data_IF_700204416348
#
_entry.id   IF_700204416348
#
_cell.length_a   1.000
_cell.length_b   1.000
_cell.length_c   1.000
_cell.angle_alpha   90.00
_cell.angle_beta   90.00
_cell.angle_gamma   90.00
#
_symmetry.space_group_name_H-M   'P 1'
#
loop_
_entity.id
_entity.type
_entity.pdbx_description
1 polymer ?
#
# COMPACT_ATOMS: atom_id res chain seq x y z
N UNK A 1 -17.26 3.53 19.38
CA UNK A 1 -16.30 3.90 19.62
C UNK A 1 -15.16 2.73 19.92
N UNK A 2 -14.16 2.10 19.25
CA UNK A 2 -13.49 0.43 19.44
C UNK A 2 -13.24 0.64 21.04
N UNK A 3 -13.08 -0.23 21.81
CA UNK A 3 -13.11 -0.41 23.34
C UNK A 3 -13.15 -1.83 23.42
N UNK A 4 -11.78 -2.44 24.25
CA UNK A 4 -11.92 -3.86 24.59
C UNK A 4 -12.77 -3.68 25.29
N UNK A 5 -13.68 -4.87 25.83
CA UNK A 5 -14.48 -5.38 26.89
C UNK A 5 -13.83 -5.34 28.30
N UNK A 6 -13.83 -4.71 29.07
CA UNK A 6 -13.56 -4.83 30.19
C UNK A 6 -13.94 -6.47 31.23
N UNK A 7 -12.55 -7.32 31.52
CA UNK A 7 -13.31 -8.31 32.38
C UNK A 7 -14.35 -8.37 33.18
N UNK A 8 -15.03 -9.42 33.91
CA UNK A 8 -15.85 -9.56 34.87
C UNK A 8 -14.95 -9.48 36.06
N UNK A 9 -14.83 -8.46 37.44
CA UNK A 9 -14.19 -8.70 38.69
C UNK A 9 -14.39 -9.92 38.89
N UNK A 10 -13.67 -10.74 39.39
CA UNK A 10 -13.32 -12.06 40.03
C UNK A 10 -12.81 -12.13 40.87
N UNK A 11 -13.13 -12.83 42.51
CA UNK A 11 -12.18 -12.31 43.71
C UNK A 11 -10.80 -13.36 43.32
N UNK A 12 -10.36 -13.22 44.05
CA UNK A 12 -8.58 -13.57 44.54
C UNK A 12 -9.04 -14.69 44.37
N UNK A 13 -8.29 -15.61 43.39
CA UNK A 13 -8.51 -17.02 43.63
C UNK A 13 -7.19 -17.55 43.85
N UNK A 14 -7.20 -18.04 45.68
CA UNK A 14 -6.13 -18.72 45.99
C UNK A 14 -6.26 -19.88 45.73
N UNK A 15 -5.06 -20.09 45.59
CA UNK A 15 -4.60 -21.59 44.74
C UNK A 15 -3.11 -22.21 45.35
N UNK A 16 -3.31 -23.74 45.32
CA UNK A 16 -1.96 -24.84 45.77
C UNK A 16 -0.95 -23.89 45.21
N UNK A 17 -0.76 -23.27 44.18
CA UNK A 17 0.49 -22.97 43.12
C UNK A 17 1.03 -21.83 44.15
N UNK A 18 0.26 -20.33 44.20
CA UNK A 18 0.86 -19.11 45.21
C UNK A 18 0.75 -19.53 46.36
N UNK A 19 0.12 -20.58 47.32
CA UNK A 19 0.83 -20.62 48.62
C UNK A 19 1.58 -21.49 48.46
N UNK A 20 2.31 -22.23 47.52
CA UNK A 20 3.83 -23.08 47.23
C UNK A 20 4.72 -22.43 46.79
N UNK A 21 4.56 -20.86 46.06
CA UNK A 21 5.35 -19.64 45.52
C UNK A 21 5.35 -18.99 46.79
N UNK A 22 4.81 -18.84 47.67
CA UNK A 22 5.14 -18.02 48.85
C UNK A 22 6.13 -18.65 50.51
N UNK A 23 5.66 -19.88 50.09
CA UNK A 23 6.06 -20.70 51.35
C UNK A 23 8.03 -20.95 51.10
N UNK A 24 8.04 -21.29 49.24
CA UNK A 24 9.17 -20.83 48.49
C UNK A 24 9.99 -19.53 48.83
N UNK A 25 9.40 -18.74 48.66
CA UNK A 25 9.37 -17.07 48.69
C UNK A 25 10.76 -17.07 50.40
N UNK A 26 9.49 -17.63 51.68
CA UNK A 26 9.70 -17.28 52.70
C UNK A 26 11.04 -18.41 53.28
N UNK A 27 11.02 -19.59 52.56
CA UNK A 27 11.91 -20.29 52.38
C UNK A 27 13.78 -19.39 52.46
N UNK A 28 13.67 -18.88 50.47
CA UNK A 28 14.35 -18.40 50.06
C UNK A 28 15.26 -17.30 50.92
N UNK A 29 14.37 -16.66 51.50
CA UNK A 29 14.46 -15.21 52.35
C UNK A 29 15.43 -16.01 53.64
N UNK A 30 15.10 -17.05 53.99
CA UNK A 30 15.56 -17.71 55.40
C UNK A 30 17.60 -18.42 54.45
N UNK A 31 16.99 -18.52 54.02
CA UNK A 31 18.31 -19.33 53.28
C UNK A 31 19.19 -18.10 52.87
N UNK A 32 18.66 -17.09 52.50
CA UNK A 32 20.13 -16.41 51.95
C UNK A 32 20.03 -15.35 53.08
N UNK A 33 20.01 -15.43 54.61
CA UNK A 33 20.42 -14.78 55.71
C UNK A 33 20.60 -16.32 56.45
N UNK A 34 21.20 -17.02 56.44
CA UNK A 34 21.48 -18.00 57.07
C UNK A 34 21.89 -17.84 59.08
N UNK A 35 22.71 -17.17 59.13
CA UNK A 35 23.18 -16.47 60.65
C UNK A 35 21.62 -15.90 61.19
N UNK A 36 20.44 -15.85 60.50
CA UNK A 36 19.46 -14.82 60.56
C UNK A 36 18.32 -15.72 60.73
N UNK A 37 18.33 -16.75 60.25
CA UNK A 37 17.31 -17.42 59.82
C UNK A 37 15.94 -17.55 60.77
N UNK A 38 16.38 -17.77 61.91
CA UNK A 38 15.42 -18.22 63.25
C UNK A 38 14.51 -16.57 63.38
N UNK A 39 15.43 -15.58 63.40
CA UNK A 39 14.84 -14.75 63.48
C UNK A 39 13.94 -14.09 61.98
N UNK A 40 14.11 -14.88 61.13
CA UNK A 40 13.45 -14.21 59.64
C UNK A 40 12.10 -15.07 59.89
N UNK A 41 12.53 -16.48 60.23
CA UNK A 41 11.39 -17.17 60.82
C UNK A 41 10.21 -16.49 61.29
N UNK A 42 10.67 -16.54 62.69
CA UNK A 42 9.62 -15.15 63.57
C UNK A 42 8.87 -14.12 63.22
N UNK A 43 9.67 -13.35 62.56
CA UNK A 43 8.56 -12.61 62.09
C UNK A 43 8.17 -12.60 60.26
N UNK A 44 8.21 -14.18 59.89
CA UNK A 44 7.77 -14.16 59.10
C UNK A 44 5.56 -14.87 59.19
N UNK A 45 4.75 -14.46 58.81
CA UNK A 45 3.57 -14.41 58.78
C UNK A 45 3.05 -15.77 58.06
N UNK A 46 1.98 -16.68 58.52
CA UNK A 46 1.27 -17.97 58.23
C UNK A 46 0.42 -17.38 56.81
N UNK A 47 0.88 -18.94 55.60
CA UNK A 47 0.57 -18.48 54.20
C UNK A 47 -0.88 -17.87 54.19
N UNK A 48 -1.94 -18.34 55.41
CA UNK A 48 -3.08 -18.23 55.01
C UNK A 48 -3.57 -16.57 55.10
N UNK A 49 -2.40 -15.91 56.58
CA UNK A 49 -2.55 -14.84 56.55
C UNK A 49 -2.35 -13.72 55.05
N UNK A 50 -1.26 -14.46 54.60
CA UNK A 50 -0.94 -13.69 53.56
C UNK A 50 -1.92 -13.84 51.99
N UNK A 51 -2.63 -15.01 52.00
CA UNK A 51 -3.51 -15.00 50.90
C UNK A 51 -4.96 -14.05 51.42
N UNK A 52 -5.29 -14.17 52.79
CA UNK A 52 -6.06 -13.10 53.21
C UNK A 52 -5.89 -11.51 52.82
N UNK A 53 -4.30 -11.39 52.86
CA UNK A 53 -3.97 -10.32 52.68
C UNK A 53 -3.94 -9.79 51.61
N UNK A 54 -3.52 -10.61 50.81
CA UNK A 54 -3.56 -10.55 49.21
C UNK A 54 -5.48 -10.60 48.94
N UNK A 55 -6.26 -11.26 49.29
CA UNK A 55 -7.36 -10.81 48.99
C UNK A 55 -8.32 -9.69 48.97
N UNK A 56 -8.06 -8.99 50.14
CA UNK A 56 -8.18 -7.80 50.64
C UNK A 56 -7.80 -6.72 49.88
N UNK A 57 -6.27 -6.91 49.48
CA UNK A 57 -5.63 -6.08 48.28
C UNK A 57 -5.69 -6.12 47.10
N UNK A 58 -6.48 -7.66 46.52
CA UNK A 58 -6.76 -7.78 45.29
C UNK A 58 -7.60 -6.71 45.18
N UNK A 59 -9.13 -6.90 45.81
CA UNK A 59 -10.17 -5.79 45.78
C UNK A 59 -10.15 -4.31 45.27
N UNK A 60 -9.04 -4.26 46.70
CA UNK A 60 -8.36 -2.21 46.22
C UNK A 60 -7.66 -2.16 44.93
N UNK A 61 -7.22 -3.00 44.85
CA UNK A 61 -6.45 -2.71 43.54
C UNK A 61 -7.18 -2.88 42.18
N UNK A 62 -7.96 -4.01 42.55
CA UNK A 62 -9.21 -3.76 41.45
C UNK A 62 -9.87 -2.66 41.07
N UNK A 63 -10.38 -1.87 42.46
CA UNK A 63 -11.99 -0.92 42.06
C UNK A 63 -10.55 0.38 42.15
N UNK A 64 -9.52 0.64 42.10
CA UNK A 64 -8.32 1.36 41.78
C UNK A 64 -8.07 1.44 39.98
N UNK A 65 -8.00 0.01 39.58
CA UNK A 65 -7.79 0.08 38.63
C UNK A 65 -9.05 0.66 37.72
N UNK A 66 -10.23 0.50 38.28
CA UNK A 66 -11.80 1.01 37.50
C UNK A 66 -12.02 2.00 37.25
N UNK A 67 -10.98 2.87 38.65
CA UNK A 67 -11.76 4.25 39.19
C UNK A 67 -10.50 4.94 38.19
N UNK A 68 -9.25 4.52 37.81
CA UNK A 68 -8.28 4.75 36.69
C UNK A 68 -8.83 4.69 35.32
N UNK A 69 -9.56 3.43 35.15
CA UNK A 69 -9.89 3.48 33.65
C UNK A 69 -11.23 4.46 33.76
N UNK A 70 -11.51 4.61 34.61
CA UNK A 70 -12.99 5.63 34.13
C UNK A 70 -12.53 7.05 34.38
N UNK A 71 -11.52 7.40 35.11
CA UNK A 71 -10.87 8.74 34.88
C UNK A 71 -10.06 8.75 33.85
N UNK A 72 -9.22 7.80 33.31
CA UNK A 72 -8.92 8.28 31.37
C UNK A 72 -9.96 8.44 30.95
N UNK A 73 -10.73 7.48 31.04
CA UNK A 73 -12.59 7.32 29.96
C UNK A 73 -13.08 9.12 30.00
N UNK A 74 -13.07 9.35 31.37
CA UNK A 74 -13.56 10.75 31.30
C UNK A 74 -12.55 11.86 30.37
N UNK A 75 -11.71 11.93 31.14
CA UNK A 75 -10.54 13.05 30.29
C UNK A 75 -10.47 12.58 28.93
N UNK A 76 -10.60 11.55 27.99
CA UNK A 76 -10.74 11.15 26.81
C UNK A 76 -11.67 12.04 26.21
N UNK A 77 -12.66 11.21 26.77
CA UNK A 77 -14.10 12.08 26.38
C UNK A 77 -13.87 13.80 26.13
N UNK A 78 -13.71 14.50 27.66
CA UNK A 78 -13.82 15.78 27.41
C UNK A 78 -12.74 16.40 26.61
N UNK A 79 -11.46 15.99 26.21
CA UNK A 79 -10.80 16.09 24.84
C UNK A 79 -11.54 16.13 23.81
N UNK A 80 -11.78 14.48 23.46
CA UNK A 80 -12.50 14.73 22.02
C UNK A 80 -13.69 15.57 21.83
N UNK A 81 -14.52 16.17 22.77
CA UNK A 81 -15.50 16.97 22.63
C UNK A 81 -14.89 18.10 22.82
N UNK A 82 -13.89 18.56 23.19
CA UNK A 82 -13.12 20.13 22.90
C UNK A 82 -12.61 20.38 21.42
N UNK A 83 -12.51 18.67 20.22
CA UNK A 83 -12.35 18.97 19.07
C UNK A 83 -13.68 19.44 18.45
N UNK A 84 -13.49 20.12 16.80
CA UNK A 84 -14.55 20.62 16.32
C UNK A 84 -14.87 19.26 15.95
N UNK A 85 -16.27 19.59 15.38
CA UNK A 85 -17.64 18.41 15.08
C UNK A 85 -16.67 18.17 13.88
N UNK A 86 -16.53 18.53 12.65
CA UNK A 86 -15.67 17.55 11.41
C UNK A 86 -14.79 16.20 12.13
N UNK A 87 -14.08 16.95 12.64
CA UNK A 87 -12.68 16.35 13.75
C UNK A 87 -12.56 15.22 14.45
N UNK A 88 -14.11 15.69 15.28
CA UNK A 88 -14.44 14.83 16.13
C UNK A 88 -14.70 13.42 15.11
N UNK A 89 -15.82 13.31 14.13
CA UNK A 89 -15.72 12.91 13.56
C UNK A 89 -14.99 11.92 12.82
N UNK A 90 -13.79 12.64 12.16
CA UNK A 90 -12.96 12.08 12.05
C UNK A 90 -12.05 11.13 12.13
N UNK A 91 -11.76 11.92 13.69
CA UNK A 91 -11.31 11.26 14.62
C UNK A 91 -11.91 9.57 15.42
N UNK A 92 -13.07 9.72 15.33
CA UNK A 92 -13.95 8.27 15.87
C UNK A 92 -13.90 7.34 14.40
N UNK A 93 -13.53 7.47 13.46
CA UNK A 93 -13.39 6.70 12.34
C UNK A 93 -11.81 6.23 12.49
N UNK A 94 -11.10 7.02 12.86
CA UNK A 94 -9.37 6.60 12.25
C UNK A 94 -9.27 5.92 13.97
N UNK A 95 -9.93 5.75 14.89
CA UNK A 95 -10.06 5.32 15.90
C UNK A 95 -10.29 3.82 15.52
N UNK A 96 -11.16 3.48 14.72
CA UNK A 96 -11.37 2.38 14.31
C UNK A 96 -10.40 1.37 13.59
N UNK A 97 -9.95 1.85 12.86
CA UNK A 97 -9.17 1.13 12.19
C UNK A 97 -7.48 1.63 12.71
N UNK A 98 -7.29 1.99 13.59
CA UNK A 98 -6.10 2.19 14.58
C UNK A 98 -5.14 1.15 14.77
N UNK A 99 -3.73 0.94 14.93
CA UNK A 99 -3.14 0.00 15.10
C UNK A 99 -2.98 -0.04 16.86
N UNK A 100 -3.40 0.71 17.59
CA UNK A 100 -3.45 0.86 19.10
C UNK A 100 -3.97 0.43 20.05
N UNK A 101 -3.21 -0.22 21.30
CA UNK A 101 -4.54 -0.60 22.12
C UNK A 101 -5.98 0.23 22.58
N UNK A 102 -7.19 -0.80 22.03
CA UNK A 102 -8.37 -0.54 22.39
C UNK A 102 -8.79 -0.05 24.10
N UNK A 103 -7.92 0.78 24.55
CA UNK A 103 -8.46 1.09 25.72
C UNK A 103 -8.29 2.88 25.58
N UNK A 104 -9.02 2.97 26.66
CA UNK A 104 -9.24 4.92 27.41
C UNK A 104 -7.63 5.56 27.75
N UNK A 105 -7.13 4.80 28.03
CA UNK A 105 -5.31 5.71 27.78
C UNK A 105 -4.67 6.22 26.96
N UNK A 106 -4.43 4.88 26.12
CA UNK A 106 -4.14 4.68 24.61
C UNK A 106 -4.73 5.69 23.69
N UNK A 107 -6.50 5.97 23.68
CA UNK A 107 -6.95 6.57 23.03
C UNK A 107 -6.86 8.04 23.87
N UNK A 108 -6.17 8.47 24.96
CA UNK A 108 -6.26 9.90 25.70
C UNK A 108 -5.15 10.62 25.46
N UNK A 109 -4.19 9.51 24.77
CA UNK A 109 -2.59 9.96 24.29
C UNK A 109 -2.56 10.17 22.67
N UNK A 110 -3.51 9.41 21.84
CA UNK A 110 -3.77 9.39 20.41
C UNK A 110 -4.32 11.08 20.62
N UNK A 111 -5.52 11.46 21.12
CA UNK A 111 -5.99 12.53 21.35
C UNK A 111 -5.01 13.94 21.31
N UNK A 112 -3.86 13.26 22.50
CA UNK A 112 -3.59 14.57 22.37
C UNK A 112 -2.03 14.90 21.46
N UNK A 113 -1.60 13.65 21.06
CA UNK A 113 -1.05 13.40 19.67
C UNK A 113 -1.58 14.44 19.05
N UNK A 114 -2.65 13.83 18.46
CA UNK A 114 -3.42 15.23 17.57
C UNK A 114 -3.36 16.84 18.06
N UNK A 115 -3.50 16.53 19.02
CA UNK A 115 -3.69 18.47 19.28
C UNK A 115 -2.04 18.93 19.49
N UNK A 116 -1.18 17.87 19.74
CA UNK A 116 0.11 18.88 19.36
C UNK A 116 0.65 18.59 18.28
N UNK A 117 -0.56 18.33 17.32
CA UNK A 117 0.55 18.40 15.84
C UNK A 117 1.25 17.17 15.36
N UNK A 118 1.51 16.02 16.01
CA UNK A 118 2.43 14.97 16.40
C UNK A 118 1.57 13.95 15.19
N UNK A 119 0.33 13.79 15.45
CA UNK A 119 -0.56 12.77 14.90
C UNK A 119 -1.53 13.52 13.56
N UNK A 120 -1.52 13.84 11.99
CA UNK A 120 -2.82 13.67 11.23
C UNK A 120 -3.66 12.85 11.28
N UNK A 121 -4.88 13.42 11.45
CA UNK A 121 -5.89 12.14 11.66
C UNK A 121 -6.80 12.40 10.08
N UNK A 122 -6.12 13.13 9.33
CA UNK A 122 -6.65 13.24 7.59
C UNK A 122 -5.29 11.92 7.00
N UNK A 123 -3.95 12.33 7.49
CA UNK A 123 -3.24 11.31 7.01
C UNK A 123 -2.63 10.34 8.07
N UNK A 124 -2.96 9.24 8.64
CA UNK A 124 -2.70 8.60 9.30
C UNK A 124 -1.38 7.47 9.15
N UNK A 125 -0.13 7.49 9.73
CA UNK A 125 0.94 7.22 9.48
C UNK A 125 0.86 5.37 9.38
N UNK A 126 -0.20 5.32 9.54
CA UNK A 126 -0.75 3.28 10.15
C UNK A 126 -1.68 3.30 8.69
N UNK A 127 -1.99 4.02 7.60
CA UNK A 127 -2.93 4.00 6.48
C UNK A 127 -1.64 4.35 5.45
N UNK A 128 -1.22 2.98 4.66
CA UNK A 128 -0.35 3.43 3.03
C UNK A 128 -0.95 4.05 2.54
N UNK A 129 -0.17 5.58 1.92
CA UNK A 129 -0.66 6.56 0.81
C UNK A 129 -0.23 6.75 -0.43
N UNK A 130 -0.23 5.49 -1.41
CA UNK A 130 0.67 5.04 -2.28
C UNK A 130 0.43 6.69 -3.32
N UNK A 131 1.81 7.37 -3.11
CA UNK A 131 1.81 8.39 -3.97
C UNK A 131 1.79 7.73 -5.70
N UNK A 132 0.46 8.00 -6.31
CA UNK A 132 1.36 7.77 -7.32
C UNK A 132 1.77 8.95 -8.42
N UNK A 133 3.07 8.80 -8.24
CA UNK A 133 4.10 9.58 -9.18
C UNK A 133 4.52 8.67 -10.36
N UNK A 134 3.17 8.87 -11.69
CA UNK A 134 2.97 8.92 -12.77
C UNK A 134 4.47 9.27 -13.40
N UNK A 135 5.52 7.99 -13.90
CA UNK A 135 6.79 8.63 -14.74
C UNK A 135 6.39 9.41 -15.78
N UNK A 136 6.79 10.21 -15.93
CA UNK A 136 6.44 11.67 -17.11
C UNK A 136 7.59 11.54 -17.66
N UNK A 137 7.84 11.25 -18.82
CA UNK A 137 9.09 11.28 -19.62
C UNK A 137 9.04 12.56 -20.45
N UNK A 138 9.62 13.76 -19.63
CA UNK A 138 9.66 14.99 -20.12
C UNK A 138 10.66 15.17 -21.60
N UNK A 139 10.19 15.74 -22.65
CA UNK A 139 11.85 16.01 -23.69
C UNK A 139 12.56 14.58 -23.75
N UNK A 140 12.44 13.81 -24.34
CA UNK A 140 13.04 12.14 -24.50
C UNK A 140 13.99 12.62 -25.69
N UNK A 141 15.39 12.04 -25.80
CA UNK A 141 16.01 12.03 -26.79
C UNK A 141 16.11 11.31 -27.71
N UNK A 142 15.45 10.19 -26.98
CA UNK A 142 15.64 9.06 -28.24
C UNK A 142 14.39 8.19 -27.67
N UNK A 143 13.86 7.34 -29.01
CA UNK A 143 12.92 6.21 -29.15
C UNK A 143 12.84 5.84 -27.52
N UNK A 144 13.65 5.00 -26.94
CA UNK A 144 14.08 4.05 -25.90
C UNK A 144 13.70 4.53 -24.82
N UNK A 145 14.03 6.14 -24.62
CA UNK A 145 13.86 6.69 -23.81
C UNK A 145 12.38 7.12 -23.14
N UNK A 146 11.71 7.47 -24.79
CA UNK A 146 10.55 7.63 -24.55
C UNK A 146 9.61 6.70 -24.16
N UNK A 147 10.00 5.52 -24.82
CA UNK A 147 8.74 4.37 -24.91
C UNK A 147 9.69 3.10 -24.59
N UNK A 148 8.97 2.25 -23.94
CA UNK A 148 9.67 0.89 -23.66
C UNK A 148 8.75 -0.17 -24.19
N UNK A 149 9.69 -1.03 -24.74
CA UNK A 149 8.98 -2.11 -24.99
C UNK A 149 8.36 -2.95 -24.18
N UNK A 150 7.14 -3.50 -24.83
CA UNK A 150 6.03 -4.19 -23.24
C UNK A 150 6.04 -5.47 -24.35
N UNK A 151 5.99 -5.57 -25.32
CA UNK A 151 6.23 -7.27 -25.72
C UNK A 151 6.20 -6.90 -27.16
N UNK A 152 6.37 -8.11 -27.94
CA UNK A 152 5.84 -8.81 -29.68
C UNK A 152 5.07 -9.70 -30.07
N UNK A 153 4.26 -9.38 -30.83
CA UNK A 153 3.66 -10.47 -31.15
C UNK A 153 3.62 -10.93 -32.81
N UNK A 154 2.95 -12.15 -33.11
CA UNK A 154 2.71 -11.89 -34.37
C UNK A 154 1.54 -11.47 -35.29
N UNK A 155 1.19 -10.52 -35.88
CA UNK A 155 0.08 -10.17 -36.31
C UNK A 155 0.26 -10.62 -37.96
N UNK A 156 -1.35 -11.42 -38.19
CA UNK A 156 -1.37 -11.70 -39.24
C UNK A 156 -2.47 -11.33 -39.60
N UNK A 157 -1.94 -10.79 -41.01
CA UNK A 157 -2.69 -9.42 -41.80
C UNK A 157 -3.27 -10.41 -43.01
N UNK A 158 -5.16 -10.46 -42.59
CA UNK A 158 -5.69 -10.68 -43.69
C UNK A 158 -5.67 -12.18 -43.94
N UNK A 159 -6.55 -12.60 -45.10
CA UNK A 159 -7.35 -14.25 -45.15
C UNK A 159 -5.70 -14.90 -46.05
N UNK A 160 -4.42 -14.55 -46.15
CA UNK A 160 -3.21 -14.99 -47.04
C UNK A 160 -2.54 -14.33 -46.36
N UNK A 161 -2.02 -13.96 -45.58
CA UNK A 161 -0.76 -12.86 -45.25
C UNK A 161 0.18 -13.58 -44.29
N UNK A 162 1.38 -14.33 -44.93
CA UNK A 162 2.59 -14.38 -43.98
C UNK A 162 2.87 -13.85 -42.43
N UNK A 163 3.29 -14.57 -41.71
CA UNK A 163 2.83 -13.50 -40.35
C UNK A 163 4.07 -12.47 -39.95
N UNK A 164 3.33 -11.34 -39.86
CA UNK A 164 4.49 -9.84 -39.67
C UNK A 164 4.73 -10.08 -38.27
N UNK A 165 5.88 -9.39 -37.33
CA UNK A 165 6.44 -9.13 -36.38
C UNK A 165 5.94 -7.63 -36.29
N UNK A 166 4.77 -7.73 -34.83
CA UNK A 166 4.48 -6.74 -34.42
C UNK A 166 5.22 -6.07 -33.16
N UNK A 167 5.50 -5.14 -32.84
CA UNK A 167 6.54 -4.90 -31.74
C UNK A 167 5.14 -3.50 -30.92
N UNK A 168 5.31 -3.80 -29.68
CA UNK A 168 4.17 -3.24 -28.67
C UNK A 168 5.32 -2.08 -27.47
N UNK A 169 4.73 -0.94 -27.24
CA UNK A 169 5.49 0.10 -26.39
C UNK A 169 4.63 0.85 -25.95
N UNK A 170 5.16 0.90 -24.60
CA UNK A 170 4.00 1.97 -23.73
C UNK A 170 4.92 3.01 -23.07
N UNK A 171 4.89 4.65 -23.17
CA UNK A 171 5.17 5.57 -22.59
C UNK A 171 4.28 6.37 -22.24
N UNK A 172 4.66 7.61 -21.33
CA UNK A 172 4.21 8.72 -20.92
C UNK A 172 4.52 10.26 -21.03
N UNK A 173 4.39 11.04 -22.43
CA UNK A 173 4.61 12.12 -22.47
C UNK A 173 4.15 13.32 -21.63
N UNK A 174 3.18 13.31 -21.04
CA UNK A 174 2.76 13.67 -20.28
C UNK A 174 1.38 14.36 -20.17
N UNK A 175 1.15 14.17 -21.45
CA UNK A 175 -0.54 14.52 -21.84
C UNK A 175 -1.41 12.30 -21.36
N UNK A 176 -1.12 11.91 -21.30
CA UNK A 176 -1.47 10.82 -20.83
C UNK A 176 -0.04 9.26 -21.08
N UNK A 177 -1.19 7.99 -20.72
CA UNK A 177 -0.34 7.08 -21.08
C UNK A 177 -0.67 6.80 -22.63
N UNK A 178 0.56 6.64 -23.50
CA UNK A 178 0.80 6.07 -24.57
C UNK A 178 0.77 4.49 -25.11
N UNK A 179 0.49 4.07 -26.14
CA UNK A 179 0.84 2.94 -26.56
C UNK A 179 0.67 2.38 -28.00
N UNK A 180 1.99 1.80 -28.20
CA UNK A 180 2.89 1.90 -29.62
C UNK A 180 2.91 0.90 -30.10
N UNK A 181 1.82 0.45 -31.27
CA UNK A 181 2.15 -0.93 -32.24
C UNK A 181 2.89 -0.34 -33.61
N UNK A 182 4.20 -0.86 -33.67
CA UNK A 182 4.96 -0.68 -34.80
C UNK A 182 5.00 -2.05 -35.48
N UNK A 183 4.83 -2.31 -36.65
CA UNK A 183 5.33 -3.29 -37.60
C UNK A 183 5.77 -2.66 -39.01
N UNK A 184 6.93 -3.63 -39.88
CA UNK A 184 7.37 -3.57 -41.14
C UNK A 184 6.24 -4.16 -42.14
N UNK A 185 6.38 -3.24 -42.94
CA UNK A 185 5.47 -3.07 -44.23
C UNK A 185 6.43 -3.28 -45.60
N UNK A 186 6.31 -4.34 -46.59
CA UNK A 186 6.47 -3.78 -47.48
C UNK A 186 6.18 -3.15 -48.86
N UNK A 187 6.89 -2.70 -49.62
CA UNK A 187 6.72 -1.62 -49.99
C UNK A 187 6.54 -2.06 -51.49
N UNK A 188 6.81 -3.08 -51.95
CA UNK A 188 6.06 -3.91 -53.63
C UNK A 188 5.10 -5.06 -52.71
N UNK A 189 3.98 -5.14 -53.19
CA UNK A 189 3.67 -6.57 -53.01
C UNK A 189 3.57 -7.56 -53.65
N UNK A 190 4.82 -7.50 -54.29
CA UNK A 190 4.72 -9.01 -55.10
C UNK A 190 5.84 -9.41 -54.40
N UNK A 191 7.06 -8.42 -53.81
CA UNK A 191 8.14 -9.34 -53.14
C UNK A 191 7.50 -10.29 -51.60
N UNK A 192 7.50 -10.85 -51.66
CA UNK A 192 7.28 -12.13 -50.81
C UNK A 192 8.34 -11.97 -49.48
N UNK A 193 7.61 -11.90 -48.11
CA UNK A 193 7.73 -11.33 -47.19
C UNK A 193 9.15 -12.72 -46.62
N UNK A 194 10.48 -13.44 -46.88
CA UNK A 194 10.74 -14.20 -46.91
C UNK A 194 12.45 -13.94 -46.61
N UNK A 195 12.48 -12.45 -45.84
CA UNK A 195 13.63 -12.27 -44.84
C UNK A 195 12.84 -11.65 -44.05
N UNK A 196 12.58 -11.90 -42.80
CA UNK A 196 12.45 -11.90 -41.62
C UNK A 196 13.05 -12.35 -40.37
N UNK A 197 14.83 -12.29 -40.52
CA UNK A 197 15.86 -12.06 -39.57
C UNK A 197 15.59 -10.64 -38.72
N UNK A 198 14.70 -10.49 -37.94
CA UNK A 198 14.76 -9.29 -36.40
C UNK A 198 13.98 -7.98 -37.12
N UNK A 199 12.97 -7.72 -37.11
CA UNK A 199 12.33 -6.24 -37.23
C UNK A 199 12.92 -5.96 -35.67
N UNK A 200 14.29 -5.04 -35.40
CA UNK A 200 14.40 -4.12 -34.24
C UNK A 200 13.99 -2.80 -34.84
N UNK A 201 13.67 -2.01 -33.77
CA UNK A 201 13.75 -0.61 -33.95
C UNK A 201 15.47 -0.25 -33.46
N UNK A 202 16.50 -0.35 -34.54
CA UNK A 202 18.09 0.17 -33.90
C UNK A 202 18.90 -0.81 -34.70
N UNK A 203 18.16 -1.66 -35.60
CA UNK A 203 19.17 -2.51 -36.36
C UNK A 203 19.89 -1.98 -37.73
N UNK A 204 20.89 -2.03 -37.84
CA UNK A 204 21.87 -1.83 -39.02
C UNK A 204 21.68 -2.95 -40.03
N UNK A 205 20.66 -2.76 -40.86
CA UNK A 205 20.82 -3.57 -42.15
C UNK A 205 20.81 -2.42 -43.48
N UNK A 206 22.05 -1.94 -44.15
CA UNK A 206 21.87 -1.85 -45.65
C UNK A 206 21.44 -2.42 -46.41
N UNK A 207 20.62 -2.51 -46.86
CA UNK A 207 20.29 -3.21 -47.86
C UNK A 207 18.76 -2.27 -48.77
N UNK A 208 18.66 -1.51 -49.51
CA UNK A 208 17.69 -0.91 -50.70
C UNK A 208 16.09 -1.02 -49.57
N UNK A 209 15.79 -0.07 -49.29
CA UNK A 209 14.44 0.00 -48.45
C UNK A 209 13.72 -0.36 -49.81
N UNK A 210 13.68 -2.04 -48.93
CA UNK A 210 12.03 -2.72 -49.24
C UNK A 210 10.93 -2.93 -48.44
N UNK A 211 10.99 -1.88 -47.25
CA UNK A 211 10.03 -2.00 -46.26
C UNK A 211 10.18 -0.81 -45.73
N UNK A 212 8.85 -0.10 -45.04
CA UNK A 212 8.96 0.87 -44.55
C UNK A 212 7.96 0.27 -43.29
N UNK A 213 8.46 1.05 -42.07
CA UNK A 213 7.62 1.30 -40.88
C UNK A 213 6.33 1.64 -40.33
N UNK A 214 5.37 1.13 -40.09
CA UNK A 214 4.19 1.69 -39.62
C UNK A 214 3.63 1.45 -38.06
N UNK A 215 3.89 2.62 -37.61
CA UNK A 215 3.59 2.87 -35.78
C UNK A 215 2.10 3.61 -36.10
N UNK A 216 1.36 2.46 -35.08
CA UNK A 216 -0.18 2.46 -34.61
C UNK A 216 -0.10 3.13 -33.04
N UNK A 217 -0.54 4.64 -32.85
CA UNK A 217 -0.50 5.50 -32.08
C UNK A 217 -1.89 5.48 -31.46
N UNK A 218 -2.18 4.70 -30.10
CA UNK A 218 -2.98 4.61 -29.15
C UNK A 218 -3.41 5.72 -27.85
N UNK A 219 -3.81 6.60 -27.61
CA UNK A 219 -3.75 7.14 -26.47
C UNK A 219 -4.26 8.31 -26.67
N UNK A 220 -3.71 9.57 -25.55
CA UNK A 220 -4.51 11.05 -25.41
C UNK A 220 -3.25 12.01 -26.35
N UNK A 221 -3.05 11.97 -27.44
CA UNK A 221 -1.53 12.32 -27.68
C UNK A 221 -2.00 13.94 -28.40
N UNK A 222 -0.99 14.95 -27.96
CA UNK A 222 -1.28 16.09 -28.79
C UNK A 222 -0.88 16.20 -30.17
N UNK A 223 -0.87 17.10 -31.16
CA UNK A 223 -0.13 16.90 -32.76
C UNK A 223 1.39 17.41 -31.98
N UNK A 224 2.28 18.46 -31.02
CA UNK A 224 3.48 18.21 -30.47
C UNK A 224 3.98 17.15 -30.25
N UNK A 225 3.56 16.08 -29.25
CA UNK A 225 3.58 14.70 -29.13
C UNK A 225 3.85 13.50 -29.92
N UNK A 226 2.71 14.10 -30.64
CA UNK A 226 2.74 12.94 -32.08
C UNK A 226 3.86 13.41 -32.86
N UNK A 227 4.19 14.69 -33.79
CA UNK A 227 5.09 14.64 -34.35
C UNK A 227 6.55 14.51 -33.59
N UNK A 228 6.40 14.90 -32.11
CA UNK A 228 8.06 13.89 -31.65
C UNK A 228 7.89 12.87 -31.77
N UNK A 229 6.71 11.67 -31.49
CA UNK A 229 6.96 10.47 -32.18
C UNK A 229 7.74 9.84 -33.40
N UNK A 230 6.87 10.60 -34.25
CA UNK A 230 7.80 10.60 -35.72
C UNK A 230 8.94 10.87 -35.97
N UNK A 231 9.08 11.82 -35.38
CA UNK A 231 10.75 12.37 -35.07
C UNK A 231 11.76 11.20 -34.67
N UNK A 232 11.46 10.80 -33.19
CA UNK A 232 12.59 9.83 -32.58
C UNK A 232 12.15 8.56 -33.38
N UNK A 233 11.07 8.13 -33.92
CA UNK A 233 11.27 6.97 -34.75
C UNK A 233 11.67 7.01 -35.74
N UNK A 234 11.77 8.01 -36.92
CA UNK A 234 12.03 8.20 -37.43
C UNK A 234 13.89 8.20 -37.53
N UNK A 235 14.33 9.05 -36.55
CA UNK A 235 15.46 8.92 -36.14
C UNK A 235 16.29 7.77 -35.70
N UNK A 236 15.55 6.52 -35.00
CA UNK A 236 15.37 5.30 -34.59
C UNK A 236 15.80 4.16 -35.85
N UNK A 237 15.64 4.40 -36.81
CA UNK A 237 15.34 3.30 -37.94
C UNK A 237 15.78 4.55 -39.41
N UNK A 238 16.41 3.35 -39.90
CA UNK A 238 17.04 3.53 -41.45
C UNK A 238 15.78 3.39 -42.83
N UNK A 239 14.86 2.82 -42.72
CA UNK A 239 13.90 2.68 -42.66
C UNK A 239 12.78 3.41 -42.70
N UNK A 240 11.94 4.18 -44.06
CA UNK A 240 10.73 5.03 -43.83
C UNK A 240 9.81 4.82 -43.00
N UNK A 241 9.71 5.63 -41.89
CA UNK A 241 8.53 5.62 -40.56
C UNK A 241 7.31 6.41 -41.13
N UNK A 242 6.26 5.57 -40.96
CA UNK A 242 4.80 6.24 -40.82
C UNK A 242 4.21 6.06 -39.98
N UNK A 243 3.71 7.02 -39.15
CA UNK A 243 2.66 7.16 -37.84
C UNK A 243 1.53 7.07 -37.79
N UNK A 244 0.54 6.60 -37.21
CA UNK A 244 -0.47 6.89 -37.74
C UNK A 244 -1.48 7.07 -36.35
N UNK A 245 -2.16 7.61 -36.08
CA UNK A 245 -3.37 7.97 -35.32
C UNK A 245 -4.48 7.12 -35.24
N UNK A 246 -4.31 6.47 -34.26
CA UNK A 246 -5.77 5.01 -33.76
C UNK A 246 -7.09 6.06 -33.26
N UNK A 247 -7.42 7.04 -34.32
CA UNK A 247 -8.64 7.21 -33.72
C UNK A 247 -9.42 5.99 -33.35
N UNK A 248 -10.02 6.06 -32.06
CA UNK A 248 -10.99 4.94 -31.87
C UNK A 248 -12.32 5.46 -32.59
N UNK A 249 -12.87 4.21 -33.29
CA UNK A 249 -13.72 4.58 -34.15
C UNK A 249 -14.31 3.71 -33.16
N UNK A 250 -15.28 4.91 -32.21
CA UNK A 250 -16.66 4.48 -31.48
C UNK A 250 -17.63 3.27 -32.32
N UNK A 251 -18.00 2.09 -32.29
CA UNK A 251 -19.10 1.75 -33.04
C UNK A 251 -19.83 2.57 -32.98
N UNK A 252 -20.48 3.11 -33.70
CA UNK A 252 -21.56 3.90 -33.70
C UNK A 252 -23.19 2.99 -32.91
N UNK A 253 -23.15 3.11 -32.10
CA UNK A 253 -24.27 2.73 -31.38
C UNK A 253 -25.76 2.93 -32.45
N UNK A 254 -25.91 1.45 -32.92
CA UNK A 254 -27.20 1.57 -34.15
C UNK A 254 -28.33 1.93 -32.47
N UNK A 255 -28.68 3.23 -33.04
CA UNK A 255 -30.06 3.37 -32.11
C UNK A 255 -31.04 2.79 -33.42
N UNK A 256 -31.18 1.27 -32.76
CA UNK A 256 -32.58 0.35 -33.25
C UNK A 256 -33.79 1.30 -33.15
N UNK A 257 -34.60 2.13 -33.99
CA UNK A 257 -35.46 2.08 -33.78
C UNK A 257 -36.52 1.63 -33.92
N UNK A 258 -37.63 1.45 -33.22
CA UNK A 258 -39.56 1.10 -32.98
C UNK A 258 -39.43 -0.51 -34.67
N UNK A 259 -39.99 -1.43 -33.89
CA UNK A 259 -41.37 -1.63 -34.35
C UNK A 259 -41.98 -2.46 -32.91
#
# INVERSE_FOLDING_TARGET
>A
MRFRRWHRPEPYGDTSRKRAAFLRKQRLEREALPLFADDIAAGQHSVDKEMARRAVWWDEAKRERRSQRAAWWRKGRARLFAFPDPLRHRVREIWRTCPYPADPASFTDFLHQIAVGKLDPYRPPWVFHQQLAVRITRNPATFADAFRQIGRRKAALGQNATEADQLLFCGNLGSGILFLASQARPIDPDESLHILDGHSLGGSNLGRASHWVDIEVRGKCSDADFALIERLAQASDTRPVVVRRMVRVTPEVRTGGAV
#
